data_IF_507770550048
#
_entry.id   IF_507770550048
#
_cell.length_a   1.000
_cell.length_b   1.000
_cell.length_c   1.000
_cell.angle_alpha   90.00
_cell.angle_beta   90.00
_cell.angle_gamma   90.00
#
_symmetry.space_group_name_H-M   'P 1'
#
loop_
_entity.id
_entity.type
_entity.pdbx_description
1 polymer ?
#
# COMPACT_ATOMS: atom_id res chain seq x y z
N UNK A 1 -47.79 -18.74 -29.21
CA UNK A 1 -47.22 -17.59 -29.17
C UNK A 1 -46.89 -16.93 -27.65
N UNK A 2 -45.48 -17.19 -27.28
CA UNK A 2 -45.43 -16.55 -25.75
C UNK A 2 -44.04 -15.40 -26.10
N UNK A 3 -44.16 -14.43 -25.42
CA UNK A 3 -43.32 -13.00 -25.91
C UNK A 3 -42.40 -13.26 -24.57
N UNK A 4 -40.75 -13.33 -24.74
CA UNK A 4 -39.86 -12.99 -23.66
C UNK A 4 -39.64 -12.00 -24.02
N UNK A 5 -39.65 -10.85 -21.83
CA UNK A 5 -39.16 -9.97 -21.78
C UNK A 5 -37.86 -9.96 -22.28
N UNK A 6 -36.97 -8.93 -22.54
CA UNK A 6 -35.51 -8.61 -22.26
C UNK A 6 -35.36 -8.37 -20.85
N UNK A 7 -34.43 -9.16 -19.99
CA UNK A 7 -34.37 -8.83 -18.85
C UNK A 7 -32.95 -7.43 -18.85
N UNK A 8 -33.44 -6.73 -18.29
CA UNK A 8 -32.61 -5.55 -17.97
C UNK A 8 -31.41 -5.96 -17.10
N UNK A 9 -30.11 -6.25 -17.53
CA UNK A 9 -29.35 -6.49 -16.60
C UNK A 9 -28.66 -4.81 -16.53
N UNK A 10 -28.76 -4.53 -15.03
CA UNK A 10 -28.47 -3.46 -14.60
C UNK A 10 -27.30 -3.71 -14.52
N UNK A 11 -26.68 -2.91 -15.49
CA UNK A 11 -24.78 -2.19 -15.60
C UNK A 11 -24.47 -1.66 -14.25
N UNK A 12 -23.61 -2.74 -13.72
CA UNK A 12 -23.13 -1.83 -12.56
C UNK A 12 -22.40 -1.26 -13.11
N UNK A 13 -22.15 0.12 -13.58
CA UNK A 13 -21.56 1.01 -13.41
C UNK A 13 -20.53 0.85 -12.15
N UNK A 14 -19.24 0.29 -12.74
CA UNK A 14 -18.41 0.10 -12.03
C UNK A 14 -17.32 1.29 -11.87
N UNK A 15 -18.24 2.64 -11.02
CA UNK A 15 -17.38 4.31 -11.00
C UNK A 15 -15.84 3.64 -10.69
N UNK A 16 -15.31 3.87 -11.73
CA UNK A 16 -13.80 3.97 -11.76
C UNK A 16 -13.59 5.26 -10.51
N UNK A 17 -12.85 4.73 -9.94
CA UNK A 17 -12.05 5.73 -8.57
C UNK A 17 -11.48 7.04 -9.73
N UNK A 18 -12.17 8.29 -9.25
CA UNK A 18 -11.71 9.38 -10.08
C UNK A 18 -10.50 9.78 -9.82
N UNK A 19 -9.65 10.15 -9.77
CA UNK A 19 -8.15 11.03 -10.26
C UNK A 19 -7.11 9.66 -9.61
N UNK A 20 -6.36 9.78 -10.41
CA UNK A 20 -5.00 9.32 -10.59
C UNK A 20 -4.09 9.59 -9.20
N UNK A 21 -4.00 9.49 -8.31
CA UNK A 21 -3.74 9.79 -6.94
C UNK A 21 -2.33 9.42 -7.80
N UNK A 22 -1.37 10.32 -7.47
CA UNK A 22 -0.02 9.71 -7.89
C UNK A 22 0.48 8.75 -6.48
N UNK A 23 1.17 7.48 -6.64
CA UNK A 23 1.72 6.72 -6.05
C UNK A 23 2.67 7.23 -5.36
N UNK A 24 2.72 7.53 -3.80
CA UNK A 24 3.58 8.04 -3.54
C UNK A 24 4.75 7.04 -2.16
N UNK A 25 4.58 5.32 -3.09
CA UNK A 25 5.13 4.60 -2.80
C UNK A 25 6.78 4.66 -2.69
N UNK A 26 7.49 5.10 -3.48
CA UNK A 26 8.74 5.30 -3.62
C UNK A 26 9.27 6.51 -2.51
N UNK A 27 8.43 7.57 -2.51
CA UNK A 27 8.83 8.26 -1.35
C UNK A 27 8.89 7.99 0.33
N UNK A 28 7.71 7.29 0.02
CA UNK A 28 7.32 6.51 1.55
C UNK A 28 8.34 5.34 2.11
N UNK A 29 8.98 4.88 1.30
CA UNK A 29 10.10 3.82 1.06
C UNK A 29 11.66 4.52 1.57
N UNK A 30 11.82 5.81 1.37
CA UNK A 30 13.13 6.92 1.65
C UNK A 30 12.53 7.64 2.74
N UNK A 31 11.35 7.77 3.59
CA UNK A 31 10.98 8.66 4.31
C UNK A 31 11.09 7.65 5.45
N UNK A 32 10.50 6.20 5.38
CA UNK A 32 10.35 5.55 6.82
C UNK A 32 11.79 5.12 7.35
N UNK A 33 11.58 5.34 8.91
CA UNK A 33 13.02 4.53 9.24
C UNK A 33 13.35 3.50 9.40
N UNK A 34 14.49 2.78 9.16
CA UNK A 34 14.65 1.39 9.11
C UNK A 34 16.05 1.05 9.18
N UNK A 35 16.24 -0.21 9.48
CA UNK A 35 17.90 -0.56 9.98
C UNK A 35 18.91 -0.82 8.71
N UNK A 36 20.09 -0.97 8.68
CA UNK A 36 21.10 -0.82 7.50
C UNK A 36 20.54 -1.85 6.54
N UNK A 37 20.30 -3.12 7.46
CA UNK A 37 20.19 -4.58 6.47
C UNK A 37 18.81 -4.74 6.33
N UNK A 38 17.76 -3.69 6.47
CA UNK A 38 16.30 -3.32 6.29
C UNK A 38 16.10 -3.31 4.86
N UNK A 39 15.83 -4.37 3.95
CA UNK A 39 14.86 -3.69 2.80
C UNK A 39 13.45 -3.35 2.94
N UNK A 40 12.89 -1.95 2.60
CA UNK A 40 11.70 -1.65 2.55
C UNK A 40 10.76 -1.72 1.43
N UNK A 41 9.73 -2.24 1.67
CA UNK A 41 8.69 -2.68 0.24
C UNK A 41 7.52 -1.63 0.77
N UNK A 42 7.20 -1.01 -0.09
CA UNK A 42 6.05 0.15 -0.01
C UNK A 42 4.72 -0.70 -1.07
N UNK A 43 3.53 -0.77 -0.65
CA UNK A 43 2.67 -1.21 -1.69
C UNK A 43 1.39 -0.58 -1.33
N UNK A 44 0.48 0.48 -2.37
CA UNK A 44 -0.23 1.38 -2.15
C UNK A 44 -1.48 0.02 -2.48
N UNK A 45 -2.10 0.19 -0.99
CA UNK A 45 -3.61 -0.21 -1.07
C UNK A 45 -4.90 0.29 -1.54
N UNK A 46 -5.43 0.88 -1.09
CA UNK A 46 -6.38 2.01 -1.66
C UNK A 46 -6.10 3.66 -1.11
N UNK A 47 -6.65 4.86 -2.18
CA UNK A 47 -6.72 5.70 -1.70
C UNK A 47 -5.04 6.38 -1.44
N UNK A 48 -5.20 7.26 0.14
CA UNK A 48 -3.52 7.51 0.68
C UNK A 48 -3.27 6.20 1.77
N UNK A 49 -3.81 5.00 1.81
CA UNK A 49 -3.41 3.73 2.42
C UNK A 49 -2.82 3.40 1.64
N UNK A 50 -1.43 2.91 2.60
CA UNK A 50 0.07 1.81 2.02
C UNK A 50 0.23 0.81 3.26
N UNK A 51 0.72 -0.28 2.73
CA UNK A 51 1.79 -1.36 3.68
C UNK A 51 2.96 -1.36 3.72
N UNK A 52 3.57 -0.93 4.57
CA UNK A 52 4.93 -0.87 4.69
C UNK A 52 5.41 -2.06 5.32
N UNK A 53 6.04 -2.81 4.45
CA UNK A 53 7.16 -3.96 5.09
C UNK A 53 8.24 -3.99 5.20
N UNK A 54 9.24 -3.77 6.49
CA UNK A 54 10.47 -3.88 6.45
C UNK A 54 10.95 -5.16 6.28
N UNK A 55 11.74 -5.90 5.20
CA UNK A 55 12.20 -7.34 5.24
C UNK A 55 13.83 -7.09 5.70
N UNK A 56 14.20 -8.29 6.73
CA UNK A 56 15.28 -8.52 6.91
C UNK A 56 15.74 -9.75 6.67
N UNK A 57 17.16 -9.82 6.54
CA UNK A 57 18.03 -11.47 6.12
C UNK A 57 17.37 -12.21 7.90
N UNK A 58 17.08 -13.54 7.66
CA UNK A 58 17.26 -14.25 8.86
C UNK A 58 18.42 -14.65 9.83
N UNK A 59 19.39 -14.68 8.52
CA UNK A 59 20.70 -15.18 9.27
C UNK A 59 21.55 -13.92 8.17
N UNK A 60 22.57 -13.24 9.08
CA UNK A 60 23.54 -12.40 8.49
C UNK A 60 24.64 -13.28 8.08
N UNK A 61 24.64 -14.02 8.49
CA UNK A 61 25.82 -14.92 7.87
C UNK A 61 25.69 -15.91 6.42
N UNK A 62 24.55 -16.45 5.84
CA UNK A 62 24.82 -16.86 5.00
C UNK A 62 23.97 -16.31 3.96
N UNK A 63 24.78 -16.47 2.63
CA UNK A 63 24.77 -15.90 1.21
C UNK A 63 23.14 -15.85 0.60
N UNK A 64 22.75 -17.46 1.23
CA UNK A 64 21.29 -18.16 0.76
C UNK A 64 20.31 -17.72 1.67
N UNK A 65 20.58 -15.83 1.54
CA UNK A 65 19.26 -15.18 2.34
C UNK A 65 17.46 -15.78 2.42
N UNK A 66 17.38 -16.30 3.29
CA UNK A 66 16.22 -16.48 4.17
C UNK A 66 15.65 -15.34 4.19
N UNK A 67 14.72 -14.29 3.53
CA UNK A 67 14.19 -12.93 3.95
C UNK A 67 13.43 -13.18 4.69
N UNK A 68 12.78 -12.58 6.02
CA UNK A 68 11.77 -12.26 6.65
C UNK A 68 10.92 -11.14 6.64
N UNK A 69 10.01 -10.68 6.88
CA UNK A 69 9.12 -9.57 7.33
C UNK A 69 9.49 -9.16 8.79
N UNK A 70 10.11 -8.37 9.11
CA UNK A 70 10.32 -8.04 10.47
C UNK A 70 9.53 -7.23 11.35
N UNK A 71 9.64 -6.67 10.10
CA UNK A 71 8.01 -5.57 10.65
C UNK A 71 6.99 -5.53 9.83
N UNK A 72 5.54 -5.15 9.69
CA UNK A 72 4.90 -4.57 8.96
C UNK A 72 3.69 -3.11 9.64
N UNK A 73 3.31 -2.62 8.94
CA UNK A 73 2.48 -1.62 9.23
C UNK A 73 1.72 -1.09 8.63
N UNK A 74 0.09 -0.46 8.64
CA UNK A 74 -0.55 0.38 7.58
C UNK A 74 -0.33 1.98 7.51
N UNK A 75 0.17 2.23 6.94
CA UNK A 75 0.41 3.89 7.06
C UNK A 75 -0.85 4.95 5.99
N UNK A 76 -1.05 5.63 6.48
CA UNK A 76 -2.09 6.52 5.70
C UNK A 76 -0.74 7.86 5.91
N UNK A 77 -1.26 7.80 4.41
CA UNK A 77 0.09 9.13 3.65
C UNK A 77 -0.67 9.89 3.09
N UNK A 78 -0.54 11.36 3.44
CA UNK A 78 -1.02 12.69 2.78
C UNK A 78 0.74 13.99 2.59
N UNK A 79 0.46 13.75 1.02
CA UNK A 79 1.35 14.86 0.66
C UNK A 79 0.98 16.13 1.01
N UNK A 80 1.75 17.11 1.39
CA UNK A 80 1.64 18.41 1.42
C UNK A 80 1.36 19.39 0.21
N UNK A 81 1.27 20.45 0.38
CA UNK A 81 1.54 21.46 -0.42
C UNK A 81 3.10 21.78 -0.74
N UNK A 82 3.64 22.27 0.30
CA UNK A 82 5.29 21.58 0.91
C UNK A 82 5.70 20.66 0.06
N UNK A 83 4.96 19.74 -0.51
CA UNK A 83 6.06 18.46 -1.29
C UNK A 83 6.67 17.39 0.16
N UNK A 84 5.95 17.54 1.30
CA UNK A 84 6.39 16.42 2.44
C UNK A 84 5.67 15.82 2.73
N UNK A 85 5.56 15.17 3.11
CA UNK A 85 4.77 13.49 3.76
C UNK A 85 4.21 13.95 4.97
N UNK A 86 3.16 13.74 5.01
CA UNK A 86 2.57 13.47 6.70
C UNK A 86 2.47 12.19 6.69
N UNK A 87 2.81 11.41 7.58
CA UNK A 87 2.86 9.63 7.44
C UNK A 87 2.41 9.45 8.79
N UNK A 88 1.21 8.43 8.88
CA UNK A 88 0.88 7.82 10.68
C UNK A 88 0.57 7.01 10.27
N UNK A 89 0.21 5.99 11.03
CA UNK A 89 0.12 4.59 11.57
C UNK A 89 -1.41 4.61 11.63
N UNK A 90 -2.19 3.70 10.52
CA UNK A 90 -3.47 3.34 10.03
C UNK A 90 -3.76 2.24 10.74
N UNK A 91 -3.45 1.48 11.76
CA UNK A 91 -3.56 0.22 12.53
C UNK A 91 -2.83 0.51 14.00
N UNK A 92 -3.54 0.79 15.09
CA UNK A 92 -3.69 0.64 16.53
C UNK A 92 -4.31 1.25 17.31
N UNK A 93 -5.13 0.69 17.82
CA UNK A 93 -5.81 0.52 18.92
C UNK A 93 -5.62 -0.71 19.88
N UNK A 94 -4.43 -0.38 20.65
CA UNK A 94 -4.67 -0.78 22.19
C UNK A 94 -3.20 -0.29 22.77
#
# INVERSE_FOLDING_TARGET
MNTRAPDTEAEQSVTQPSATTTDLSAQIANTVERLASDRVRVMRLWGDYYRCNWIAPRNRIDPLEDLFVRQSRFLHVTKRPDGTLSIRNAGGNN
#
